data_IF_895952127059
#
_entry.id   IF_895952127059
#
_cell.length_a   1.000
_cell.length_b   1.000
_cell.length_c   1.000
_cell.angle_alpha   90.00
_cell.angle_beta   90.00
_cell.angle_gamma   90.00
#
_symmetry.space_group_name_H-M   'P 1'
#
loop_
_entity.id
_entity.type
_entity.pdbx_description
1 polymer ?
#
# COMPACT_ATOMS: atom_id res chain seq x y z
N UNK A 1 -10.57 -37.76 12.28
CA UNK A 1 -10.37 -36.33 11.17
C UNK A 1 -11.17 -35.71 10.74
N UNK A 2 -11.53 -34.70 11.62
CA UNK A 2 -12.53 -33.65 10.58
C UNK A 2 -11.91 -32.95 9.31
N UNK A 3 -12.53 -33.29 8.31
CA UNK A 3 -12.69 -33.26 6.93
C UNK A 3 -13.24 -31.52 6.73
N UNK A 4 -12.46 -30.50 7.83
CA UNK A 4 -13.06 -29.36 7.59
C UNK A 4 -12.71 -28.98 6.01
N UNK A 5 -13.42 -28.89 4.88
CA UNK A 5 -13.20 -27.87 3.36
C UNK A 5 -13.33 -26.53 3.78
N UNK A 6 -12.05 -25.99 3.47
CA UNK A 6 -11.97 -24.75 3.78
C UNK A 6 -13.16 -23.60 3.05
N UNK A 7 -13.83 -23.02 3.87
CA UNK A 7 -14.53 -22.24 3.30
C UNK A 7 -13.66 -21.04 2.32
N UNK A 8 -14.69 -21.20 1.00
CA UNK A 8 -13.89 -19.80 -0.18
C UNK A 8 -14.33 -18.13 0.27
N UNK A 9 -14.80 -18.23 0.74
CA UNK A 9 -16.23 -16.90 1.19
C UNK A 9 -16.89 -17.22 2.43
N UNK A 10 -16.96 -15.67 3.13
CA UNK A 10 -17.78 -15.79 4.21
C UNK A 10 -17.68 -14.36 4.48
N UNK A 11 -19.33 -13.90 5.43
CA UNK A 11 -19.20 -12.77 5.87
C UNK A 11 -18.89 -11.56 5.52
N UNK A 12 -17.42 -11.90 6.65
CA UNK A 12 -16.26 -10.92 6.71
C UNK A 12 -15.49 -10.47 5.53
N UNK A 13 -15.82 -11.46 4.41
CA UNK A 13 -15.49 -11.07 3.13
C UNK A 13 -15.87 -9.46 2.36
N UNK A 14 -17.21 -9.42 2.42
CA UNK A 14 -17.46 -8.31 2.04
C UNK A 14 -17.12 -6.93 2.79
N UNK A 15 -16.96 -7.23 3.89
CA UNK A 15 -16.36 -6.29 4.79
C UNK A 15 -14.77 -5.59 3.69
N UNK A 16 -13.53 -6.62 3.95
CA UNK A 16 -12.30 -7.11 3.33
C UNK A 16 -12.90 -6.25 2.00
N UNK A 17 -13.67 -6.48 1.32
CA UNK A 17 -13.64 -6.25 -0.12
C UNK A 17 -14.49 -4.37 -0.62
N UNK A 18 -15.20 -3.92 0.34
CA UNK A 18 -15.60 -2.32 0.13
C UNK A 18 -14.16 -1.88 1.28
N UNK A 19 -13.96 -2.02 2.26
CA UNK A 19 -13.09 -1.51 3.11
C UNK A 19 -11.75 -1.28 2.41
N UNK A 20 -10.79 -2.83 2.25
CA UNK A 20 -9.59 -2.56 1.50
C UNK A 20 -9.64 -2.53 -0.15
N UNK A 21 -10.91 -2.89 -0.67
CA UNK A 21 -10.66 -2.34 -2.40
C UNK A 21 -10.96 -0.76 -2.40
N UNK A 22 -11.45 0.01 -1.10
CA UNK A 22 -11.65 1.42 -1.43
C UNK A 22 -10.47 2.48 -1.06
N UNK A 23 -9.24 1.36 -0.05
CA UNK A 23 -8.19 1.71 0.21
C UNK A 23 -7.19 1.86 -0.64
N UNK A 24 -7.03 0.33 -1.72
CA UNK A 24 -6.38 0.34 -2.58
C UNK A 24 -6.92 1.15 -3.21
N UNK A 25 -8.22 1.65 -3.91
CA UNK A 25 -8.34 2.48 -5.03
C UNK A 25 -8.06 3.92 -4.52
N UNK A 26 -8.15 4.61 -3.54
CA UNK A 26 -7.49 5.48 -3.12
C UNK A 26 -5.71 5.58 -3.14
N UNK A 27 -5.61 4.43 -2.55
CA UNK A 27 -3.66 4.57 -3.00
C UNK A 27 -3.30 4.82 -4.43
N UNK A 28 -4.14 4.02 -4.96
CA UNK A 28 -3.98 3.87 -6.51
C UNK A 28 -4.03 5.25 -7.39
N UNK A 29 -5.11 6.16 -6.83
CA UNK A 29 -5.25 7.69 -7.06
C UNK A 29 -4.61 8.59 -6.75
N UNK A 30 -3.99 8.48 -5.00
CA UNK A 30 -3.05 9.23 -4.80
C UNK A 30 -1.73 9.22 -5.52
N UNK A 31 -1.25 7.65 -5.78
CA UNK A 31 0.07 7.39 -6.33
C UNK A 31 0.19 7.77 -8.05
N UNK A 32 -1.32 7.72 -8.84
CA UNK A 32 -1.34 8.73 -9.86
C UNK A 32 -1.59 10.12 -9.84
N UNK A 33 -1.58 10.38 -8.88
CA UNK A 33 -1.52 12.58 -8.46
C UNK A 33 -0.25 12.36 -8.28
N UNK A 34 0.41 11.50 -7.42
CA UNK A 34 1.98 11.68 -7.51
C UNK A 34 2.67 11.97 -8.76
N UNK A 35 2.51 11.06 -9.66
CA UNK A 35 3.39 10.64 -11.05
C UNK A 35 2.94 12.09 -11.59
N UNK A 36 1.32 12.44 -12.13
CA UNK A 36 1.28 13.35 -12.51
C UNK A 36 1.35 14.92 -12.09
N UNK A 37 1.18 14.94 -10.92
CA UNK A 37 1.58 16.56 -10.47
C UNK A 37 2.99 16.96 -9.96
N UNK A 38 3.47 15.96 -9.33
CA UNK A 38 4.75 15.89 -8.36
C UNK A 38 6.27 15.69 -9.59
N UNK A 39 5.74 14.56 -10.43
CA UNK A 39 6.79 13.75 -11.61
C UNK A 39 6.89 14.97 -12.80
N UNK A 40 5.54 14.88 -13.20
CA UNK A 40 5.16 15.67 -14.45
C UNK A 40 5.17 14.60 -15.94
N UNK A 41 5.06 13.22 -15.13
CA UNK A 41 5.25 12.22 -16.48
C UNK A 41 3.75 12.60 -17.56
N UNK A 42 3.67 11.95 -18.38
CA UNK A 42 2.98 11.84 -19.37
C UNK A 42 1.95 11.21 -18.93
N UNK A 43 0.58 11.72 -19.64
CA UNK A 43 -0.62 11.13 -19.28
C UNK A 43 -1.04 9.46 -19.98
N UNK A 44 -0.05 9.39 -21.15
CA UNK A 44 0.24 8.51 -21.76
C UNK A 44 0.33 7.21 -21.04
N UNK A 45 1.91 7.64 -20.25
CA UNK A 45 2.84 6.55 -20.11
C UNK A 45 2.14 5.95 -18.56
N UNK A 46 1.56 6.94 -17.64
CA UNK A 46 0.47 7.14 -16.90
C UNK A 46 -0.50 6.19 -16.92
N UNK A 47 -1.77 6.50 -17.60
CA UNK A 47 -2.76 5.35 -17.83
C UNK A 47 -2.37 4.62 -18.80
N UNK A 48 -1.96 4.42 -19.63
CA UNK A 48 -1.20 3.48 -20.73
C UNK A 48 -0.53 2.19 -20.16
N UNK A 49 0.47 2.33 -19.37
CA UNK A 49 1.50 1.27 -18.88
C UNK A 49 1.22 1.12 -17.58
N UNK A 50 1.57 2.51 -16.72
CA UNK A 50 1.55 2.45 -15.11
C UNK A 50 0.66 1.66 -14.37
N UNK A 51 -0.61 2.41 -14.43
CA UNK A 51 -1.93 2.13 -14.25
C UNK A 51 -2.30 0.55 -14.43
N UNK A 52 -2.21 0.47 -15.64
CA UNK A 52 -3.01 -1.17 -15.36
C UNK A 52 -1.89 -2.42 -14.96
N UNK A 53 -0.46 -1.77 -15.27
CA UNK A 53 0.28 -2.72 -15.02
C UNK A 53 0.00 -3.17 -13.33
N UNK A 54 -0.15 -1.73 -12.75
CA UNK A 54 -0.25 -1.70 -11.16
C UNK A 54 -1.45 -2.12 -11.01
N UNK A 55 -2.64 -2.23 -11.57
CA UNK A 55 -3.95 -3.35 -11.21
C UNK A 55 -3.59 -4.74 -11.75
N UNK A 56 -2.80 -5.18 -12.61
CA UNK A 56 -2.73 -6.49 -13.26
C UNK A 56 -1.66 -7.51 -12.08
N UNK A 57 -0.91 -6.33 -11.37
CA UNK A 57 0.02 -6.82 -10.10
C UNK A 57 -0.55 -7.14 -8.69
N UNK A 58 -1.31 -6.04 -8.78
CA UNK A 58 -2.63 -5.95 -7.59
C UNK A 58 -3.42 -7.67 -7.50
N UNK A 59 -4.43 -7.71 -9.12
CA UNK A 59 -4.72 -8.57 -9.01
C UNK A 59 -4.25 -10.02 -8.87
N UNK A 60 -3.21 -10.17 -9.18
CA UNK A 60 -2.29 -11.36 -9.58
C UNK A 60 -1.63 -11.56 -8.49
N UNK A 61 -0.97 -10.53 -7.25
CA UNK A 61 -0.66 -11.35 -5.83
C UNK A 61 -1.49 -11.50 -5.08
N UNK A 62 -3.05 -10.94 -5.20
CA UNK A 62 -4.58 -11.37 -4.27
C UNK A 62 -4.41 -12.59 -4.49
N UNK A 63 -4.57 -12.74 -5.90
CA UNK A 63 -4.85 -14.58 -6.14
C UNK A 63 -4.00 -15.44 -5.76
N UNK A 64 -2.50 -15.00 -5.46
CA UNK A 64 -1.34 -15.87 -5.30
C UNK A 64 -1.30 -15.82 -3.64
N UNK A 65 -1.73 -14.56 -2.83
CA UNK A 65 -2.04 -14.93 -1.58
C UNK A 65 -2.97 -15.74 -0.95
N UNK A 66 -4.44 -15.16 -1.83
CA UNK A 66 -5.71 -16.33 -1.34
C UNK A 66 -5.34 -17.45 -1.97
N UNK A 67 -4.08 -18.51 -2.77
CA UNK A 67 -3.48 -19.59 -2.94
C UNK A 67 -3.03 -19.86 -2.14
N UNK A 68 -1.69 -18.89 -1.55
CA UNK A 68 -1.40 -19.85 -0.20
C UNK A 68 -1.79 -20.16 0.99
N UNK A 69 -3.27 -19.19 1.03
CA UNK A 69 -4.05 -19.20 2.12
C UNK A 69 -4.57 -20.39 2.34
N UNK A 70 -5.54 -21.03 0.69
CA UNK A 70 -6.35 -22.03 1.02
C UNK A 70 -5.14 -23.29 1.01
N UNK A 71 -4.01 -23.07 0.62
CA UNK A 71 -2.70 -24.15 0.85
C UNK A 71 -2.75 -24.67 1.99
N UNK A 72 -2.05 -23.60 3.18
CA UNK A 72 -2.24 -23.65 4.32
C UNK A 72 -3.57 -23.56 4.89
N UNK A 73 -4.70 -23.47 4.72
CA UNK A 73 -5.65 -23.78 5.53
C UNK A 73 -6.00 -25.37 4.92
N UNK A 74 -5.80 -26.21 4.05
CA UNK A 74 -5.55 -27.49 4.17
C UNK A 74 -4.71 -27.95 4.60
N UNK A 75 -3.48 -27.76 4.98
CA UNK A 75 -2.47 -28.60 5.66
C UNK A 75 -2.59 -27.94 7.17
N UNK A 76 -3.29 -26.79 7.41
CA UNK A 76 -3.32 -26.94 9.14
C UNK A 76 -5.17 -27.87 9.43
N UNK A 77 -5.68 -27.71 8.91
CA UNK A 77 -7.25 -28.09 8.67
C UNK A 77 -7.99 -27.48 9.61
N UNK A 78 -7.47 -26.13 9.59
CA UNK A 78 -8.10 -24.86 10.25
C UNK A 78 -9.02 -24.29 8.91
N UNK A 79 -10.37 -23.47 9.45
CA UNK A 79 -11.09 -22.72 8.78
C UNK A 79 -10.50 -21.17 9.16
N UNK A 80 -9.46 -20.89 10.07
CA UNK A 80 -9.40 -19.52 10.98
C UNK A 80 -8.00 -19.20 10.10
N UNK A 81 -7.82 -19.77 8.90
CA UNK A 81 -6.82 -18.57 7.79
C UNK A 81 -7.52 -17.78 7.03
N UNK A 82 -7.24 -16.45 7.20
CA UNK A 82 -7.16 -15.38 6.42
C UNK A 82 -6.39 -15.19 5.44
N UNK A 83 -6.48 -14.83 4.42
CA UNK A 83 -5.79 -14.76 2.84
C UNK A 83 -5.64 -12.72 2.87
N UNK A 84 -3.79 -12.58 3.60
CA UNK A 84 -3.95 -11.06 3.94
C UNK A 84 -3.78 -10.63 2.41
N UNK A 85 -4.54 -9.80 2.06
CA UNK A 85 -4.78 -8.59 0.68
C UNK A 85 -3.57 -7.85 0.61
N UNK A 86 -3.55 -8.29 -1.05
CA UNK A 86 -2.21 -7.29 -1.27
C UNK A 86 -2.36 -5.72 -1.48
N UNK A 87 -1.54 -5.01 -1.04
CA UNK A 87 -1.78 -3.47 -1.55
C UNK A 87 -0.61 -2.89 -1.97
N UNK A 88 -0.94 -1.57 -1.97
CA UNK A 88 0.18 -0.11 -2.38
C UNK A 88 0.89 0.15 -0.95
N UNK A 89 1.96 0.04 -0.52
CA UNK A 89 2.50 0.77 0.61
C UNK A 89 2.86 1.95 0.30
N UNK A 90 1.25 2.68 0.93
CA UNK A 90 1.56 4.36 1.13
C UNK A 90 2.64 5.07 1.29
N UNK A 91 3.50 4.89 2.78
CA UNK A 91 4.78 5.27 2.86
C UNK A 91 6.08 5.19 1.86
N UNK A 92 5.94 3.73 1.29
CA UNK A 92 6.95 3.49 0.62
C UNK A 92 6.48 4.29 -0.84
N UNK A 93 5.67 4.48 -1.00
CA UNK A 93 5.18 5.49 -2.75
C UNK A 93 5.90 6.45 -2.52
N UNK A 94 5.42 7.38 -0.84
CA UNK A 94 5.90 8.42 -0.81
C UNK A 94 7.25 8.96 -1.03
N UNK A 95 7.89 7.77 -0.26
CA UNK A 95 9.71 8.15 -0.52
C UNK A 95 10.41 7.80 -1.35
N UNK A 96 9.36 7.25 -2.47
CA UNK A 96 9.99 6.44 -3.60
C UNK A 96 9.67 7.97 -4.87
N UNK A 97 8.59 8.03 -4.79
CA UNK A 97 8.56 9.54 -5.51
C UNK A 97 9.08 11.10 -5.05
N UNK A 98 9.42 10.83 -4.02
CA UNK A 98 9.80 12.69 -3.21
C UNK A 98 11.58 12.20 -3.30
N UNK A 99 11.80 11.31 -2.47
CA UNK A 99 13.33 11.23 -2.21
C UNK A 99 14.25 10.94 -3.32
N UNK A 100 13.33 9.86 -4.14
CA UNK A 100 14.52 9.32 -5.39
C UNK A 100 14.11 9.95 -6.62
N UNK A 101 12.57 9.80 -6.61
CA UNK A 101 12.23 10.36 -7.97
C UNK A 101 12.26 11.47 -8.57
N UNK A 102 11.73 12.28 -7.65
CA UNK A 102 11.71 14.13 -7.30
C UNK A 102 13.05 14.22 -7.67
N UNK A 103 14.25 14.14 -7.28
CA UNK A 103 15.41 14.81 -6.93
C UNK A 103 15.95 14.26 -8.67
N UNK A 104 15.93 12.96 -8.88
CA UNK A 104 16.70 12.61 -10.12
C UNK A 104 15.98 13.54 -11.17
N UNK A 105 14.69 13.67 -11.40
CA UNK A 105 14.02 13.98 -12.44
C UNK A 105 14.24 15.74 -12.68
N UNK A 106 14.70 16.28 -10.96
CA UNK A 106 15.26 17.44 -11.44
C UNK A 106 15.85 18.19 -11.68
N UNK A 107 17.37 17.27 -11.28
CA UNK A 107 18.83 17.48 -11.54
C UNK A 107 18.64 16.99 -13.00
N UNK A 108 18.13 16.16 -13.81
CA UNK A 108 18.08 15.74 -15.60
C UNK A 108 16.61 16.79 -16.34
N UNK A 109 15.65 17.01 -15.74
CA UNK A 109 14.84 18.41 -16.28
C UNK A 109 14.03 17.39 -16.86
N UNK A 110 14.07 15.79 -17.09
CA UNK A 110 13.32 14.62 -17.50
C UNK A 110 12.12 13.65 -16.91
N UNK A 111 11.29 13.78 -16.83
CA UNK A 111 10.39 12.94 -15.40
C UNK A 111 10.58 11.44 -15.78
N UNK A 112 11.16 11.01 -17.56
CA UNK A 112 10.96 9.76 -17.89
C UNK A 112 12.25 9.12 -16.83
N UNK A 113 13.18 9.97 -16.75
CA UNK A 113 14.39 9.44 -16.18
C UNK A 113 14.23 9.32 -14.59
N UNK A 114 13.50 10.09 -13.96
CA UNK A 114 13.25 9.84 -12.27
C UNK A 114 12.05 8.82 -12.89
N UNK A 115 11.65 8.04 -13.64
CA UNK A 115 10.89 6.72 -13.51
C UNK A 115 11.76 6.11 -13.44
N UNK A 116 12.76 6.04 -14.23
CA UNK A 116 13.33 4.91 -14.60
C UNK A 116 14.45 4.30 -13.23
N UNK A 117 14.63 5.72 -12.72
CA UNK A 117 15.66 5.58 -11.39
C UNK A 117 14.81 5.18 -10.60
N UNK A 118 13.28 5.66 -10.12
CA UNK A 118 12.29 4.35 -9.46
C UNK A 118 12.64 3.15 -9.98
N UNK A 119 12.30 3.00 -10.87
CA UNK A 119 12.34 1.53 -11.34
C UNK A 119 13.41 0.71 -10.82
N UNK A 120 14.81 0.94 -11.04
CA UNK A 120 15.83 0.61 -10.78
C UNK A 120 15.87 0.38 -8.67
N UNK A 121 15.55 1.30 -8.29
CA UNK A 121 15.62 1.45 -7.28
C UNK A 121 14.56 0.41 -6.47
N UNK A 122 13.75 0.22 -7.32
CA UNK A 122 12.60 -0.93 -6.82
C UNK A 122 12.83 -2.65 -6.79
N UNK A 123 13.83 -2.22 -8.05
CA UNK A 123 14.34 -3.59 -8.61
C UNK A 123 15.53 -3.75 -7.45
N UNK A 124 16.42 -3.02 -7.64
CA UNK A 124 17.40 -3.39 -6.18
C UNK A 124 16.81 -3.68 -4.83
N UNK A 125 15.95 -2.72 -4.12
CA UNK A 125 15.21 -3.55 -3.20
C UNK A 125 14.39 -4.70 -3.11
N UNK A 126 13.81 -5.21 -4.13
CA UNK A 126 13.69 -6.37 -3.64
C UNK A 126 14.53 -7.44 -3.77
N UNK A 127 15.94 -7.38 -4.26
CA UNK A 127 17.23 -8.20 -3.39
C UNK A 127 17.09 -7.84 -2.30
N UNK A 128 17.35 -7.06 -1.52
CA UNK A 128 17.28 -6.03 -0.37
C UNK A 128 16.41 -7.26 0.31
N UNK A 129 14.95 -6.57 0.22
CA UNK A 129 13.60 -7.26 1.16
C UNK A 129 14.17 -8.91 0.75
N UNK A 130 14.70 -9.55 -0.31
CA UNK A 130 14.47 -11.38 -0.34
C UNK A 130 15.65 -12.06 0.57
N UNK A 131 17.26 -11.03 0.49
CA UNK A 131 18.01 -11.39 1.46
C UNK A 131 17.53 -10.97 2.78
N UNK A 132 17.05 -9.90 3.54
CA UNK A 132 16.53 -9.19 4.73
C UNK A 132 15.67 -10.52 4.84
N UNK A 133 14.36 -10.89 4.32
CA UNK A 133 13.43 -11.98 4.65
C UNK A 133 13.94 -12.75 5.62
N UNK A 134 15.25 -13.86 5.63
CA UNK A 134 16.01 -14.63 6.25
C UNK A 134 16.76 -14.06 7.20
N UNK A 135 16.85 -12.64 7.38
CA UNK A 135 17.49 -11.63 8.94
C UNK A 135 16.28 -11.17 9.32
N UNK A 136 15.11 -10.83 8.73
CA UNK A 136 14.31 -10.14 9.70
C UNK A 136 13.97 -10.85 10.70
N UNK A 137 13.81 -12.46 11.28
CA UNK A 137 12.96 -13.17 12.46
C UNK A 137 14.20 -12.81 13.56
N UNK A 138 15.48 -12.70 13.09
CA UNK A 138 16.75 -12.66 13.81
C UNK A 138 16.66 -11.01 14.70
N UNK A 139 16.55 -10.05 13.18
CA UNK A 139 16.51 -8.55 13.86
C UNK A 139 14.89 -8.17 14.84
N UNK A 140 13.73 -9.05 14.37
CA UNK A 140 12.63 -9.17 15.30
C UNK A 140 13.09 -9.00 17.05
N UNK A 141 13.77 -10.21 17.22
CA UNK A 141 14.06 -10.60 18.13
C UNK A 141 14.84 -9.78 19.75
N UNK A 142 15.90 -8.75 18.45
CA UNK A 142 16.69 -8.20 19.07
C UNK A 142 16.07 -6.58 19.37
N UNK A 143 15.75 -5.96 18.29
CA UNK A 143 15.28 -4.67 17.97
C UNK A 143 13.41 -4.91 19.59
N UNK A 144 13.74 -3.55 20.24
CA UNK A 144 13.00 -3.05 20.73
C UNK A 144 11.45 -2.81 21.11
N UNK A 145 10.42 -3.55 20.67
CA UNK A 145 9.33 -3.02 20.09
C UNK A 145 8.75 -1.59 20.13
N UNK A 146 8.65 -0.45 20.98
CA UNK A 146 8.67 0.95 20.54
C UNK A 146 9.20 1.44 19.44
N UNK A 147 10.47 0.89 19.30
CA UNK A 147 11.39 1.71 18.11
C UNK A 147 10.91 1.05 16.93
N UNK A 148 10.02 0.07 16.77
CA UNK A 148 9.23 -0.64 15.74
C UNK A 148 8.07 0.41 15.36
N UNK A 149 7.56 0.48 16.55
CA UNK A 149 6.19 1.06 16.56
C UNK A 149 6.19 2.72 16.36
N UNK A 150 7.30 3.29 16.57
CA UNK A 150 7.77 4.72 17.16
C UNK A 150 8.49 5.15 15.45
N UNK A 151 8.91 4.50 14.51
CA UNK A 151 9.27 4.68 13.15
C UNK A 151 8.27 4.62 12.08
N UNK A 152 7.10 3.56 12.52
CA UNK A 152 5.99 3.47 12.00
C UNK A 152 5.00 4.46 12.35
N UNK A 153 5.29 4.74 13.30
CA UNK A 153 3.65 6.37 13.94
C UNK A 153 4.47 7.61 12.99
N UNK A 154 5.69 7.61 13.62
CA UNK A 154 6.60 8.72 12.47
C UNK A 154 6.05 8.87 10.87
N UNK A 155 6.40 8.10 9.98
CA UNK A 155 6.09 7.97 8.53
C UNK A 155 4.40 8.18 8.30
N UNK A 156 3.70 7.17 9.47
CA UNK A 156 2.51 7.35 9.16
C UNK A 156 1.83 9.01 9.18
N UNK A 157 2.25 9.38 10.65
CA UNK A 157 1.87 11.02 10.83
C UNK A 157 2.47 12.12 9.53
N UNK A 158 3.43 11.84 8.75
CA UNK A 158 4.12 12.60 8.33
C UNK A 158 3.56 12.40 6.89
N UNK A 159 3.49 11.11 6.23
CA UNK A 159 2.77 10.95 5.04
C UNK A 159 1.69 10.73 4.65
N UNK A 160 1.09 10.12 5.49
CA UNK A 160 -0.53 10.18 5.39
C UNK A 160 -1.49 10.79 6.18
N UNK A 161 -1.03 11.34 7.34
CA UNK A 161 -1.82 12.09 7.94
C UNK A 161 -1.80 13.70 7.49
N UNK A 162 -0.33 13.99 7.49
CA UNK A 162 -0.21 14.98 6.77
C UNK A 162 -0.79 16.07 5.67
N UNK A 163 -1.22 15.20 4.54
CA UNK A 163 -1.97 15.57 3.70
C UNK A 163 -3.12 15.89 2.99
N UNK A 164 -3.96 15.24 4.14
CA UNK A 164 -5.26 15.08 4.39
C UNK A 164 -5.48 16.28 5.22
N UNK A 165 -4.64 16.48 6.33
CA UNK A 165 -4.83 17.53 7.27
C UNK A 165 -4.73 18.87 6.49
N UNK A 166 -3.83 19.03 5.77
CA UNK A 166 -3.66 20.37 5.00
C UNK A 166 -5.01 20.68 3.79
N UNK A 167 -5.27 19.07 3.36
CA UNK A 167 -6.63 19.79 2.51
C UNK A 167 -7.49 20.01 3.05
N UNK A 168 -7.40 19.28 4.29
CA UNK A 168 -9.11 19.76 5.48
C UNK A 168 -8.77 21.16 6.00
N UNK A 169 -7.56 22.03 6.08
CA UNK A 169 -7.42 23.22 6.05
C UNK A 169 -7.67 24.32 4.86
N UNK A 170 -7.35 24.01 3.74
CA UNK A 170 -7.72 24.64 2.49
C UNK A 170 -9.04 24.75 2.42
N UNK A 171 -9.55 23.39 2.14
CA UNK A 171 -10.93 23.30 1.81
C UNK A 171 -11.95 23.35 3.60
N UNK A 172 -11.70 24.14 4.75
CA UNK A 172 -12.67 23.48 5.86
C UNK A 172 -14.24 23.05 5.81
N UNK A 173 -15.36 23.62 5.06
CA UNK A 173 -16.25 23.51 4.90
C UNK A 173 -16.58 22.03 4.22
N UNK A 174 -15.79 21.61 3.81
CA UNK A 174 -15.62 19.90 3.04
C UNK A 174 -15.22 19.18 3.87
N UNK A 175 -14.12 19.34 4.45
CA UNK A 175 -13.12 18.37 5.34
C UNK A 175 -13.47 18.36 6.43
N UNK A 176 -14.28 19.35 7.33
CA UNK A 176 -14.98 19.09 8.63
C UNK A 176 -16.30 17.87 8.79
N UNK A 177 -16.94 18.32 7.75
CA UNK A 177 -17.92 17.69 7.25
C UNK A 177 -17.79 16.12 7.33
N UNK A 178 -16.81 16.13 5.87
CA UNK A 178 -16.43 14.19 5.76
C UNK A 178 -15.47 14.04 7.58
N UNK A 179 -14.87 14.86 7.92
CA UNK A 179 -14.33 14.15 9.52
C UNK A 179 -15.52 13.99 10.43
N UNK A 180 -16.11 14.87 10.17
CA UNK A 180 -17.43 14.38 10.90
C UNK A 180 -18.64 13.36 10.84
N UNK A 181 -18.55 13.04 9.80
CA UNK A 181 -19.09 11.89 9.57
C UNK A 181 -18.28 10.78 9.46
N UNK A 182 -16.85 10.82 9.30
CA UNK A 182 -15.66 9.69 9.40
C UNK A 182 -16.09 9.27 11.14
N UNK A 183 -16.33 10.49 12.38
CA UNK A 183 -16.10 10.52 13.38
C UNK A 183 -17.44 9.32 13.72
N UNK A 184 -18.18 10.09 13.17
CA UNK A 184 -19.33 9.38 13.09
C UNK A 184 -20.32 7.69 12.91
N UNK A 185 -19.19 7.28 11.68
CA UNK A 185 -18.92 6.21 11.36
C UNK A 185 -18.25 5.20 12.11
N UNK A 186 -17.32 5.58 12.55
CA UNK A 186 -16.23 5.00 13.49
C UNK A 186 -17.14 5.13 15.16
N UNK A 187 -17.63 6.10 15.88
CA UNK A 187 -17.91 5.47 16.96
C UNK A 187 -19.57 5.20 16.99
N UNK A 188 -20.26 5.32 15.47
CA UNK A 188 -21.94 5.09 15.77
C UNK A 188 -21.89 3.95 15.65
N UNK A 189 -21.00 2.62 15.01
CA UNK A 189 -21.39 0.97 14.42
C UNK A 189 -22.50 1.46 13.24
#
# INVERSE_FOLDING_TARGET
MNTTTPKLWTSGDWNAFFGFGTNILVNVLTLTALLRYVLKLPDDIVFGRILPATGLMLFLSTIYYAWLAYQLAKKEGRDTVCALPSGISVPHMFVVVFVIMLPIAAKTGNPIKGWEAGLTWVFVQSFVLMAGGFIAPYIKKITPRAALLGALAGVSIAFISLKPALDMYMDPIIGVVCFAILLASWFGG
#
